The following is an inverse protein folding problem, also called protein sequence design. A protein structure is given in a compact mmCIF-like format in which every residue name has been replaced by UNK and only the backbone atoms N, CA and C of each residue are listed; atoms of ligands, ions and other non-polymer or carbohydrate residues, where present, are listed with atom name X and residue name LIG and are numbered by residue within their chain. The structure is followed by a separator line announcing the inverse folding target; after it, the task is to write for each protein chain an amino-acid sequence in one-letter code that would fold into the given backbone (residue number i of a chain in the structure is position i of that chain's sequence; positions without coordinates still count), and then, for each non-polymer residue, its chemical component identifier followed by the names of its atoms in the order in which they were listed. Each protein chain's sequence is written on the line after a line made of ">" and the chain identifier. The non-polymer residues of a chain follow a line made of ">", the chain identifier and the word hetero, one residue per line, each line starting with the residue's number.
data_IF_940180678552
#
_entry.id   IF_940180678552
#
_cell.length_a   1.000
_cell.length_b   1.000
_cell.length_c   1.000
_cell.angle_alpha   90.00
_cell.angle_beta   90.00
_cell.angle_gamma   90.00
#
_symmetry.space_group_name_H-M   'P 1'
#
loop_
_entity.id
_entity.type
_entity.pdbx_description
1 polymer ?
#
# COMPACT_ATOMS: atom_id res chain seq x y z
N UNK A 1 26.95 33.91 71.29
CA UNK A 1 26.56 33.66 70.05
C UNK A 1 26.76 32.50 70.08
N UNK A 2 25.78 32.30 69.55
CA UNK A 2 25.02 30.94 68.91
C UNK A 2 25.74 30.01 67.62
N UNK A 3 26.57 29.13 67.64
CA UNK A 3 26.38 28.32 66.42
C UNK A 3 25.52 27.02 66.13
N UNK A 4 24.62 27.10 65.14
CA UNK A 4 24.21 26.37 64.41
C UNK A 4 24.44 26.25 62.93
N UNK A 5 23.80 24.96 62.15
CA UNK A 5 24.48 24.14 60.86
C UNK A 5 23.73 25.11 59.89
N UNK A 6 24.32 24.71 58.70
CA UNK A 6 23.99 24.79 57.73
C UNK A 6 24.35 23.77 56.56
N UNK A 7 23.24 22.96 55.91
CA UNK A 7 23.94 21.36 55.15
C UNK A 7 24.49 22.07 53.92
N UNK A 8 25.12 21.51 53.19
CA UNK A 8 24.90 20.99 51.18
C UNK A 8 24.62 19.60 51.27
N UNK A 9 23.83 18.83 50.65
CA UNK A 9 23.81 17.60 50.02
C UNK A 9 23.98 17.95 48.70
N UNK A 10 25.04 17.53 47.68
CA UNK A 10 24.87 16.98 46.37
C UNK A 10 24.09 16.08 45.72
N UNK A 11 22.60 16.06 45.70
CA UNK A 11 21.87 14.89 45.59
C UNK A 11 22.40 14.58 43.86
N UNK A 12 23.15 13.61 43.29
CA UNK A 12 23.35 13.07 42.16
C UNK A 12 22.35 12.12 42.17
N UNK A 13 21.20 12.43 40.92
CA UNK A 13 20.54 11.62 40.42
C UNK A 13 21.00 10.45 39.21
N UNK A 14 21.08 8.75 39.84
CA UNK A 14 21.22 7.76 39.07
C UNK A 14 20.40 7.51 37.63
N UNK A 15 21.20 7.66 36.47
CA UNK A 15 20.73 6.96 34.95
C UNK A 15 20.40 5.45 35.36
N UNK A 16 19.38 4.41 35.65
CA UNK A 16 19.33 3.11 35.12
C UNK A 16 19.91 2.35 33.86
N UNK A 17 20.74 1.80 34.00
CA UNK A 17 21.03 1.48 32.25
C UNK A 17 21.00 -0.39 33.02
N UNK A 18 20.00 -1.03 32.04
CA UNK A 18 19.83 -2.02 32.01
C UNK A 18 21.01 -3.07 31.48
N UNK A 19 21.55 -3.21 31.60
CA UNK A 19 22.52 -4.27 30.73
C UNK A 19 22.54 -5.77 31.13
N UNK A 20 21.74 -6.74 29.89
CA UNK A 20 21.88 -8.09 30.59
C UNK A 20 22.90 -8.43 29.57
N UNK A 21 23.73 -9.56 30.33
CA UNK A 21 24.91 -10.17 30.60
C UNK A 21 25.20 -11.61 30.25
N UNK A 22 24.84 -11.72 29.14
CA UNK A 22 25.05 -13.59 29.20
C UNK A 22 25.87 -14.39 29.71
N UNK A 23 25.77 -15.47 30.41
CA UNK A 23 26.16 -16.73 30.97
C UNK A 23 25.53 -16.89 32.45
N UNK A 24 25.07 -18.36 32.14
CA UNK A 24 26.07 -19.59 32.10
C UNK A 24 25.40 -21.10 31.44
N UNK A 25 25.58 -21.81 30.89
CA UNK A 25 26.05 -23.31 31.23
C UNK A 25 24.14 -24.45 31.42
N UNK A 26 23.72 -24.64 30.43
CA UNK A 26 23.52 -26.28 30.86
C UNK A 26 24.20 -26.92 29.69
N UNK A 27 24.98 -27.54 30.27
CA UNK A 27 25.69 -29.20 28.98
C UNK A 27 25.02 -30.36 28.82
N UNK A 28 24.98 -30.84 28.16
CA UNK A 28 24.57 -32.29 27.40
C UNK A 28 25.55 -32.65 26.21
N UNK A 29 25.96 -34.17 26.63
CA UNK A 29 27.25 -34.55 25.46
C UNK A 29 26.50 -35.43 24.32
N UNK A 30 27.44 -35.34 23.36
CA UNK A 30 26.59 -36.25 22.27
C UNK A 30 27.98 -37.31 21.51
N UNK A 31 28.41 -38.09 22.03
CA UNK A 31 29.46 -38.98 21.05
C UNK A 31 29.52 -39.25 19.78
N UNK A 32 30.50 -39.25 19.28
CA UNK A 32 30.49 -39.27 17.43
C UNK A 32 31.30 -40.23 16.80
N UNK A 33 30.76 -40.49 16.02
CA UNK A 33 31.61 -41.83 15.35
C UNK A 33 31.11 -43.27 15.23
N UNK A 34 31.80 -44.26 14.35
CA UNK A 34 32.32 -43.99 13.42
C UNK A 34 31.80 -44.46 11.86
N UNK A 35 32.77 -44.02 10.69
CA UNK A 35 32.92 -44.23 9.14
C UNK A 35 32.23 -45.82 8.53
N UNK A 36 31.92 -45.98 7.65
CA UNK A 36 31.69 -47.31 6.99
C UNK A 36 31.49 -46.73 5.63
N UNK A 37 32.24 -47.69 4.48
CA UNK A 37 32.53 -47.26 3.35
C UNK A 37 31.62 -48.07 2.22
N UNK A 38 31.46 -48.04 1.05
CA UNK A 38 31.49 -48.45 -0.10
C UNK A 38 29.74 -48.93 -0.82
N UNK A 39 29.89 -48.96 -2.10
CA UNK A 39 28.81 -49.34 -2.94
C UNK A 39 28.38 -48.64 -4.15
N UNK A 40 28.94 -48.67 -5.55
CA UNK A 40 28.73 -48.39 -6.42
C UNK A 40 27.57 -49.77 -7.37
N UNK A 41 26.46 -49.25 -7.60
CA UNK A 41 25.66 -50.38 -8.95
C UNK A 41 24.82 -48.35 -9.23
N UNK A 42 24.52 -48.58 -10.54
CA UNK A 42 24.64 -49.00 -11.84
C UNK A 42 23.04 -49.81 -11.93
N UNK A 43 22.05 -49.03 -12.97
CA UNK A 43 20.69 -49.51 -13.27
C UNK A 43 20.05 -48.56 -14.20
N UNK A 44 20.18 -49.20 -15.24
CA UNK A 44 19.46 -48.59 -16.44
C UNK A 44 18.14 -49.47 -16.88
N UNK A 45 17.37 -48.33 -17.63
CA UNK A 45 15.55 -49.26 -18.51
C UNK A 45 14.72 -48.60 -17.32
N UNK A 46 13.16 -49.26 -18.42
CA UNK A 46 13.36 -48.75 -20.00
C UNK A 46 11.89 -49.14 -20.49
N UNK A 47 11.37 -48.23 -21.23
CA UNK A 47 10.17 -48.58 -22.15
C UNK A 47 8.88 -48.72 -20.87
N UNK A 48 7.45 -49.04 -20.92
CA UNK A 48 7.00 -48.77 -22.62
C UNK A 48 5.83 -47.93 -22.10
N UNK A 49 5.14 -47.08 -22.97
CA UNK A 49 4.02 -46.92 -23.69
C UNK A 49 2.79 -47.14 -23.78
N UNK A 50 1.88 -46.33 -23.80
CA UNK A 50 0.46 -45.92 -24.02
C UNK A 50 -0.63 -45.17 -24.60
N UNK A 51 -1.26 -45.26 -25.45
CA UNK A 51 -2.00 -44.55 -25.94
C UNK A 51 -3.58 -43.85 -25.88
N UNK A 52 -3.95 -42.46 -25.78
CA UNK A 52 -5.66 -42.22 -26.14
C UNK A 52 -6.14 -41.96 -25.24
N UNK A 53 -6.76 -40.43 -25.38
CA UNK A 53 -7.37 -40.10 -26.56
C UNK A 53 -8.21 -39.54 -26.80
N UNK A 54 -7.96 -38.15 -27.51
CA UNK A 54 -8.80 -37.00 -27.71
C UNK A 54 -9.67 -37.57 -28.88
N UNK A 55 -11.51 -36.90 -27.84
CA UNK A 55 -12.44 -36.88 -29.05
C UNK A 55 -13.65 -35.47 -28.20
N UNK A 56 -13.92 -34.75 -28.86
CA UNK A 56 -14.76 -34.76 -30.89
C UNK A 56 -15.70 -34.53 -31.01
N UNK A 57 -16.47 -32.85 -30.53
CA UNK A 57 -17.65 -32.87 -31.23
C UNK A 57 -17.76 -31.96 -32.47
N UNK A 58 -17.60 -32.37 -33.68
CA UNK A 58 -18.11 -31.17 -35.04
C UNK A 58 -19.13 -31.09 -34.68
N UNK A 59 -19.64 -30.06 -35.57
CA UNK A 59 -21.06 -30.00 -36.21
C UNK A 59 -21.80 -28.52 -35.91
N UNK A 60 -20.85 -28.05 -37.55
CA UNK A 60 -21.47 -27.16 -38.32
C UNK A 60 -21.96 -27.51 -39.17
N UNK A 61 -22.60 -26.34 -39.62
CA UNK A 61 -23.22 -26.54 -41.17
C UNK A 61 -23.71 -25.04 -41.40
N UNK A 62 -23.36 -24.05 -42.43
CA UNK A 62 -23.84 -22.71 -42.92
C UNK A 62 -25.03 -23.51 -44.29
N UNK A 63 -26.38 -22.73 -44.40
CA UNK A 63 -27.19 -22.62 -45.78
C UNK A 63 -27.87 -21.33 -46.14
N UNK A 64 -27.57 -20.86 -47.21
CA UNK A 64 -28.03 -19.77 -47.93
C UNK A 64 -28.38 -20.18 -49.28
N UNK A 65 -29.58 -19.56 -49.85
CA UNK A 65 -30.04 -18.81 -51.16
C UNK A 65 -31.13 -19.20 -51.71
N UNK A 66 -31.88 -18.34 -52.00
CA UNK A 66 -32.89 -18.37 -52.92
C UNK A 66 -34.19 -19.45 -52.88
N UNK A 67 -35.58 -18.35 -53.16
CA UNK A 67 -36.00 -17.43 -53.38
C UNK A 67 -37.59 -17.80 -54.29
N UNK A 68 -38.38 -16.39 -54.60
CA UNK A 68 -39.27 -16.75 -55.24
C UNK A 68 -40.59 -16.50 -54.09
N UNK A 69 -42.17 -15.88 -53.90
CA UNK A 69 -42.62 -15.06 -55.13
C UNK A 69 -43.58 -14.47 -54.24
N UNK A 70 -44.08 -12.65 -54.49
CA UNK A 70 -45.16 -11.97 -54.65
C UNK A 70 -46.10 -12.25 -53.83
N UNK A 71 -46.58 -11.60 -53.42
CA UNK A 71 -47.35 -9.91 -52.84
C UNK A 71 -47.23 -9.19 -51.71
N UNK A 72 -47.57 -7.90 -51.23
CA UNK A 72 -47.45 -6.78 -52.14
C UNK A 72 -48.61 -5.63 -51.35
N UNK A 73 -47.94 -4.69 -51.74
CA UNK A 73 -49.08 -3.81 -50.75
C UNK A 73 -47.70 -2.43 -50.13
N UNK A 74 -48.02 -1.09 -50.80
CA UNK A 74 -47.69 -0.06 -50.95
C UNK A 74 -47.04 1.07 -49.81
N UNK A 75 -46.44 1.66 -49.96
CA UNK A 75 -46.26 2.72 -48.69
C UNK A 75 -45.58 2.55 -47.15
N UNK A 76 -45.11 3.22 -46.49
CA UNK A 76 -44.40 4.74 -47.11
C UNK A 76 -43.38 5.28 -45.74
N UNK A 77 -42.10 6.05 -46.50
CA UNK A 77 -41.41 6.46 -45.29
C UNK A 77 -41.50 7.84 -44.73
N UNK A 78 -41.74 7.75 -43.66
CA UNK A 78 -41.52 9.28 -42.77
C UNK A 78 -40.63 8.98 -41.24
N UNK A 79 -39.43 9.39 -41.79
CA UNK A 79 -38.61 9.98 -40.35
C UNK A 79 -39.75 11.49 -40.14
N UNK A 80 -39.50 11.65 -38.85
CA UNK A 80 -40.40 12.88 -37.99
C UNK A 80 -40.30 12.55 -36.78
N UNK A 81 -39.94 14.31 -36.22
CA UNK A 81 -39.80 14.32 -34.62
C UNK A 81 -41.49 14.21 -33.86
N UNK A 82 -41.33 14.04 -33.46
CA UNK A 82 -42.24 14.50 -31.97
C UNK A 82 -43.76 14.69 -32.09
N UNK A 83 -44.27 13.85 -32.24
CA UNK A 83 -45.96 14.18 -32.46
C UNK A 83 -46.51 13.17 -31.23
N UNK A 84 -47.56 13.86 -30.49
CA UNK A 84 -48.11 12.35 -30.14
C UNK A 84 -49.02 11.75 -30.77
N UNK A 85 -48.95 10.32 -30.54
CA UNK A 85 -49.75 9.47 -31.35
C UNK A 85 -50.49 9.13 -30.64
N UNK A 86 -51.33 9.27 -30.91
CA UNK A 86 -53.21 8.51 -30.55
C UNK A 86 -53.05 7.04 -30.62
N UNK A 87 -53.73 6.76 -29.64
CA UNK A 87 -53.46 5.16 -29.47
C UNK A 87 -54.25 4.12 -30.30
N UNK A 88 -55.11 4.58 -31.30
CA UNK A 88 -55.33 3.90 -32.24
C UNK A 88 -54.04 3.47 -33.35
N UNK A 89 -52.93 3.76 -33.13
CA UNK A 89 -51.71 3.56 -33.78
C UNK A 89 -51.31 2.16 -33.11
N UNK A 90 -51.44 2.07 -31.83
CA UNK A 90 -50.54 1.27 -30.92
C UNK A 90 -50.04 2.66 -30.17
N UNK A 91 -49.71 1.60 -28.94
CA UNK A 91 -48.49 2.35 -27.77
C UNK A 91 -47.70 2.14 -27.18
N UNK A 92 -47.12 0.87 -27.99
CA UNK A 92 -46.00 0.06 -27.69
C UNK A 92 -44.78 0.94 -27.96
N UNK A 93 -43.51 1.29 -27.49
CA UNK A 93 -42.43 2.41 -27.96
C UNK A 93 -41.31 1.16 -28.19
N UNK A 94 -41.71 -0.39 -27.71
CA UNK A 94 -40.34 -1.17 -28.17
C UNK A 94 -39.47 -1.42 -27.32
N UNK A 95 -39.84 -1.11 -26.00
CA UNK A 95 -38.79 -1.05 -25.01
C UNK A 95 -39.27 -2.13 -23.71
N UNK A 96 -38.91 -3.36 -23.81
CA UNK A 96 -39.13 -4.79 -22.80
C UNK A 96 -38.87 -3.82 -21.22
N UNK A 97 -38.75 -2.55 -20.87
CA UNK A 97 -38.31 -2.30 -19.68
C UNK A 97 -39.23 -0.89 -19.45
N UNK A 98 -40.54 -0.77 -20.29
CA UNK A 98 -41.51 0.25 -19.58
C UNK A 98 -42.41 -0.32 -19.84
N UNK A 99 -43.42 0.34 -19.04
CA UNK A 99 -45.04 -0.43 -19.12
C UNK A 99 -45.95 0.47 -19.66
N UNK A 100 -46.63 -0.03 -21.36
CA UNK A 100 -47.44 1.34 -21.88
C UNK A 100 -48.83 1.07 -21.61
N UNK A 101 -49.27 2.53 -21.67
CA UNK A 101 -50.34 2.46 -21.16
C UNK A 101 -51.38 4.12 -22.14
N UNK A 102 -52.46 3.89 -22.44
CA UNK A 102 -52.82 4.51 -22.98
C UNK A 102 -54.40 5.07 -22.03
N UNK A 103 -53.73 6.07 -21.77
CA UNK A 103 -54.52 6.97 -20.84
C UNK A 103 -55.20 8.62 -21.31
N UNK A 104 -56.73 8.37 -21.61
CA UNK A 104 -57.03 9.51 -22.17
C UNK A 104 -56.85 10.07 -23.68
N UNK A 105 -56.79 8.46 -24.40
CA UNK A 105 -55.44 9.02 -26.23
C UNK A 105 -54.78 9.71 -25.82
N UNK A 106 -53.53 9.67 -24.75
CA UNK A 106 -52.26 10.02 -24.68
C UNK A 106 -52.05 8.85 -24.39
N UNK A 107 -50.78 8.06 -24.80
CA UNK A 107 -49.72 7.05 -24.80
C UNK A 107 -48.72 7.69 -23.40
N UNK A 108 -48.66 6.81 -22.13
CA UNK A 108 -47.82 7.11 -21.21
C UNK A 108 -47.07 5.89 -21.22
N UNK A 109 -45.74 5.95 -20.76
CA UNK A 109 -44.51 5.33 -20.93
C UNK A 109 -43.70 4.96 -19.70
N UNK A 110 -44.29 4.10 -18.30
CA UNK A 110 -43.53 3.97 -17.70
C UNK A 110 -42.11 2.89 -16.91
N UNK A 111 -41.30 3.34 -17.52
CA UNK A 111 -39.82 2.63 -16.91
C UNK A 111 -40.07 1.79 -15.32
N UNK A 112 -39.59 0.60 -15.60
CA UNK A 112 -39.84 -0.46 -14.71
C UNK A 112 -38.89 -0.22 -13.31
N UNK A 113 -38.94 -0.71 -12.31
CA UNK A 113 -37.80 -0.57 -11.26
C UNK A 113 -36.85 -1.29 -11.58
N UNK A 114 -35.87 -0.91 -11.14
CA UNK A 114 -34.61 -1.07 -11.32
C UNK A 114 -33.93 -1.33 -13.06
N UNK A 115 -34.57 -0.48 -13.84
CA UNK A 115 -34.06 0.23 -15.26
C UNK A 115 -34.21 1.91 -15.55
N UNK A 116 -33.28 1.67 -16.42
CA UNK A 116 -32.86 3.07 -16.66
C UNK A 116 -33.47 2.56 -18.75
N UNK A 117 -33.88 4.30 -18.94
CA UNK A 117 -34.09 4.43 -20.40
C UNK A 117 -33.20 5.38 -21.56
N UNK A 118 -31.66 4.71 -21.73
CA UNK A 118 -30.72 5.78 -22.14
C UNK A 118 -30.31 5.27 -23.95
N UNK A 119 -30.65 6.96 -24.39
CA UNK A 119 -30.31 6.74 -25.64
C UNK A 119 -31.58 5.44 -26.81
N UNK A 120 -32.73 5.33 -25.78
CA UNK A 120 -33.77 4.77 -26.58
C UNK A 120 -33.61 3.15 -26.07
N UNK A 121 -32.66 2.63 -25.60
CA UNK A 121 -32.47 1.46 -25.30
C UNK A 121 -32.99 0.94 -23.93
N UNK A 122 -33.18 -0.12 -22.98
CA UNK A 122 -33.06 -0.41 -21.91
C UNK A 122 -32.18 -1.17 -21.29
N UNK A 123 -31.55 -0.30 -20.31
CA UNK A 123 -30.05 -0.49 -19.13
C UNK A 123 -30.39 -1.18 -18.22
N UNK A 124 -30.44 -2.13 -17.30
CA UNK A 124 -30.26 -2.72 -15.90
C UNK A 124 -29.83 -1.82 -15.36
N UNK A 125 -30.32 -1.39 -13.96
CA UNK A 125 -29.32 -0.81 -12.45
C UNK A 125 -28.23 -1.68 -12.50
N UNK A 126 -27.03 -0.62 -12.40
CA UNK A 126 -25.98 -1.13 -12.49
C UNK A 126 -25.08 -1.43 -13.89
N UNK A 127 -25.54 -1.52 -14.73
CA UNK A 127 -24.77 -1.92 -15.83
C UNK A 127 -24.48 -0.55 -16.51
N UNK A 128 -22.87 -0.57 -16.88
CA UNK A 128 -22.17 0.51 -17.21
C UNK A 128 -22.28 0.60 -18.63
N UNK A 129 -21.70 2.08 -19.28
CA UNK A 129 -21.91 2.18 -20.72
C UNK A 129 -20.51 1.67 -21.35
N UNK A 130 -20.59 0.74 -22.48
CA UNK A 130 -19.93 0.00 -22.68
C UNK A 130 -18.21 1.11 -23.62
N UNK A 131 -18.97 2.36 -23.79
CA UNK A 131 -18.13 3.11 -24.55
C UNK A 131 -17.24 3.78 -23.13
N UNK A 132 -18.00 3.77 -21.70
CA UNK A 132 -17.19 4.76 -20.68
C UNK A 132 -17.83 4.03 -19.96
N UNK A 133 -16.68 3.02 -18.68
CA UNK A 133 -17.17 2.24 -17.74
C UNK A 133 -17.34 2.69 -16.41
N UNK A 134 -17.14 4.25 -16.49
CA UNK A 134 -17.23 5.15 -15.52
C UNK A 134 -18.72 5.97 -14.90
N UNK A 135 -19.55 5.41 -15.99
CA UNK A 135 -20.56 5.64 -15.54
C UNK A 135 -21.33 4.47 -15.94
N UNK A 136 -23.13 4.39 -15.00
CA UNK A 136 -24.09 3.37 -15.21
C UNK A 136 -25.22 3.84 -15.10
N UNK A 137 -26.21 2.48 -15.37
CA UNK A 137 -27.50 3.32 -14.62
C UNK A 137 -27.57 3.18 -13.21
N UNK A 138 -28.42 3.94 -13.06
CA UNK A 138 -28.58 4.39 -11.53
C UNK A 138 -30.31 5.36 -11.60
N UNK A 139 -31.01 4.65 -11.61
CA UNK A 139 -32.42 5.30 -11.84
C UNK A 139 -32.95 5.65 -10.49
N UNK A 140 -32.17 5.78 -9.33
CA UNK A 140 -32.72 6.22 -7.82
C UNK A 140 -32.14 7.44 -8.16
N UNK A 141 -31.29 8.26 -9.24
CA UNK A 141 -30.70 9.53 -9.28
C UNK A 141 -31.24 9.73 -10.88
N UNK A 142 -31.59 9.10 -12.17
CA UNK A 142 -31.63 9.41 -13.14
C UNK A 142 -32.08 8.28 -13.96
N UNK A 143 -33.31 8.55 -14.80
CA UNK A 143 -33.73 7.28 -15.64
C UNK A 143 -33.50 7.19 -17.28
N UNK A 144 -33.18 8.96 -17.42
CA UNK A 144 -32.92 8.97 -18.78
C UNK A 144 -31.13 9.08 -19.30
N UNK A 145 -30.20 9.04 -18.15
CA UNK A 145 -28.75 9.42 -18.29
C UNK A 145 -28.29 8.26 -17.71
N UNK A 146 -27.06 7.71 -18.13
CA UNK A 146 -25.84 7.23 -17.37
C UNK A 146 -25.50 8.21 -15.91
N UNK A 147 -25.17 7.55 -14.71
CA UNK A 147 -24.63 8.36 -13.92
C UNK A 147 -23.04 7.88 -13.35
N UNK A 148 -22.17 9.02 -13.23
CA UNK A 148 -20.97 9.10 -12.82
C UNK A 148 -21.01 8.00 -11.16
N UNK A 149 -19.97 6.43 -11.99
CA UNK A 149 -19.14 5.73 -10.61
C UNK A 149 -18.25 6.66 -10.17
N UNK A 150 -18.27 6.33 -8.90
CA UNK A 150 -16.90 6.58 -7.57
C UNK A 150 -15.77 7.05 -8.09
N UNK A 151 -15.00 8.05 -8.38
CA UNK A 151 -13.81 7.85 -8.53
C UNK A 151 -13.01 6.93 -7.55
N UNK A 152 -12.04 6.60 -8.78
CA UNK A 152 -11.28 5.28 -8.21
C UNK A 152 -11.83 3.88 -9.01
N UNK A 153 -13.34 3.81 -9.27
CA UNK A 153 -13.34 2.74 -9.28
C UNK A 153 -12.87 2.13 -10.97
N UNK A 154 -12.29 0.96 -11.21
CA UNK A 154 -11.35 0.25 -11.59
C UNK A 154 -12.23 0.52 -13.05
N UNK A 155 -11.69 0.97 -14.23
CA UNK A 155 -12.61 1.35 -15.83
C UNK A 155 -11.75 0.16 -17.11
N UNK A 156 -10.11 -0.10 -16.72
CA UNK A 156 -9.94 -0.59 -17.77
C UNK A 156 -8.33 -0.67 -17.45
N UNK A 157 -7.68 -1.98 -17.55
CA UNK A 157 -5.90 -1.88 -17.28
C UNK A 157 -5.83 -1.60 -16.07
N UNK A 158 -4.83 -0.73 -15.92
CA UNK A 158 -4.12 0.29 -14.70
C UNK A 158 -4.67 1.65 -14.79
N UNK A 159 -6.27 1.86 -15.26
CA UNK A 159 -7.13 2.75 -15.32
C UNK A 159 -8.02 3.18 -14.19
N UNK A 160 -8.19 4.09 -13.79
CA UNK A 160 -9.63 4.64 -12.74
C UNK A 160 -10.79 5.29 -13.07
N UNK A 161 -11.41 5.51 -12.76
CA UNK A 161 -12.54 6.62 -13.05
C UNK A 161 -12.18 7.36 -11.89
N UNK A 162 -12.44 9.42 -12.84
CA UNK A 162 -11.97 10.05 -12.81
C UNK A 162 -13.13 11.18 -13.38
N UNK A 163 -13.96 11.93 -12.29
CA UNK A 163 -15.27 12.54 -12.41
C UNK A 163 -15.96 11.94 -13.72
N UNK A 164 -16.41 10.52 -13.89
CA UNK A 164 -17.00 9.90 -14.39
C UNK A 164 -16.46 9.87 -15.90
N UNK A 165 -14.53 9.75 -15.96
CA UNK A 165 -14.52 9.30 -16.85
C UNK A 165 -13.12 7.88 -17.03
N UNK A 166 -13.51 7.28 -17.85
CA UNK A 166 -11.78 6.16 -17.84
C UNK A 166 -10.85 7.01 -18.48
N UNK A 167 -9.94 6.63 -17.86
CA UNK A 167 -8.48 7.28 -18.30
C UNK A 167 -8.04 8.50 -17.26
N UNK A 168 -8.41 8.45 -15.73
CA UNK A 168 -8.01 8.76 -14.57
C UNK A 168 -6.64 8.45 -14.40
N UNK A 169 -5.57 8.55 -14.34
CA UNK A 169 -4.36 8.10 -13.82
C UNK A 169 -4.81 8.05 -12.30
N UNK A 170 -4.48 6.98 -11.79
CA UNK A 170 -4.32 6.93 -10.26
C UNK A 170 -4.20 8.38 -10.14
N UNK A 171 -4.40 8.86 -8.87
CA UNK A 171 -4.01 10.04 -8.23
C UNK A 171 -2.49 9.74 -7.71
N UNK A 172 -1.74 10.29 -8.03
CA UNK A 172 -0.35 9.59 -8.26
C UNK A 172 0.01 8.67 -6.82
N UNK A 173 0.40 7.51 -6.94
CA UNK A 173 -0.48 6.76 -5.65
C UNK A 173 -0.34 6.92 -3.72
N UNK A 174 -1.12 6.88 -3.16
CA UNK A 174 -0.87 7.03 -1.68
C UNK A 174 0.00 6.20 -1.39
N UNK A 175 0.78 5.11 -2.17
CA UNK A 175 1.51 4.57 -2.09
C UNK A 175 3.00 5.15 -1.98
N UNK A 176 3.99 4.96 -1.11
CA UNK A 176 5.04 5.58 -0.85
C UNK A 176 6.56 4.18 -1.03
N UNK A 177 6.91 3.47 -2.35
CA UNK A 177 7.49 2.72 -2.37
C UNK A 177 9.53 3.00 -2.59
N UNK A 178 9.50 2.00 -3.55
CA UNK A 178 11.30 1.81 -4.10
C UNK A 178 11.09 2.74 -5.24
N UNK A 179 10.01 3.87 -5.96
CA UNK A 179 9.92 4.58 -7.09
C UNK A 179 10.21 5.66 -6.03
N UNK A 180 10.04 6.26 -4.97
CA UNK A 180 10.27 7.52 -4.31
C UNK A 180 10.95 7.43 -3.40
N UNK A 181 12.34 7.00 -3.72
CA UNK A 181 14.12 7.26 -2.73
C UNK A 181 14.47 8.27 -3.63
N UNK A 182 14.09 8.98 -4.42
CA UNK A 182 15.33 10.41 -5.53
C UNK A 182 14.77 11.50 -4.71
N UNK A 183 15.44 12.03 -3.66
CA UNK A 183 15.37 13.23 -2.78
C UNK A 183 15.75 14.35 -3.97
N UNK A 184 16.33 14.81 -4.82
CA UNK A 184 16.41 15.23 -5.89
C UNK A 184 15.06 15.52 -6.25
N UNK A 185 14.14 15.04 -6.92
CA UNK A 185 13.04 15.02 -6.98
C UNK A 185 12.03 15.93 -6.37
N UNK A 186 12.26 15.87 -4.99
CA UNK A 186 11.44 16.66 -3.94
C UNK A 186 12.02 18.27 -4.29
N UNK A 187 10.52 19.05 -4.28
CA UNK A 187 10.81 20.29 -4.36
C UNK A 187 11.24 21.38 -2.52
N UNK A 188 12.10 22.08 -2.61
CA UNK A 188 11.87 23.17 -1.54
C UNK A 188 11.13 23.32 -0.89
N UNK A 189 10.49 23.58 -1.34
CA UNK A 189 8.71 24.60 -0.90
C UNK A 189 8.12 23.27 -0.40
N UNK A 190 7.99 21.64 -1.23
CA UNK A 190 7.43 20.21 -0.52
C UNK A 190 8.16 20.08 0.77
N UNK A 191 9.61 20.42 0.64
CA UNK A 191 10.10 19.85 2.41
C UNK A 191 9.97 21.11 3.30
N UNK A 192 9.69 22.32 2.92
CA UNK A 192 9.49 23.50 3.81
C UNK A 192 8.31 23.27 4.28
N UNK A 193 7.15 23.15 3.75
CA UNK A 193 5.61 22.08 3.12
C UNK A 193 5.68 21.28 4.64
N UNK A 194 6.64 20.35 3.90
CA UNK A 194 6.24 19.40 5.33
C UNK A 194 6.63 19.72 6.92
N UNK A 195 8.10 20.23 7.37
CA UNK A 195 8.41 21.14 8.51
C UNK A 195 7.51 22.02 8.63
N UNK A 196 6.34 22.67 8.01
CA UNK A 196 5.79 23.73 8.62
C UNK A 196 4.34 23.13 8.88
N UNK A 197 3.90 22.35 8.37
CA UNK A 197 2.30 21.65 8.39
C UNK A 197 2.31 20.78 9.31
N UNK A 198 3.10 19.57 9.24
CA UNK A 198 3.01 17.84 10.02
C UNK A 198 3.43 17.89 11.03
N UNK A 199 2.33 17.47 12.35
CA UNK A 199 2.69 16.94 13.58
C UNK A 199 2.84 15.57 13.56
N UNK A 200 4.24 14.57 13.21
CA UNK A 200 3.67 13.09 13.11
C UNK A 200 4.08 12.43 14.51
N UNK A 201 3.14 11.26 14.59
CA UNK A 201 3.43 10.46 16.02
C UNK A 201 4.16 9.08 15.17
N UNK A 202 4.94 8.72 15.76
CA UNK A 202 5.38 6.90 14.85
C UNK A 202 5.85 6.08 16.24
N UNK A 203 5.29 5.06 16.39
CA UNK A 203 5.86 4.19 17.16
C UNK A 203 5.97 2.23 16.40
N UNK A 204 7.06 2.30 16.59
CA UNK A 204 7.71 0.91 16.47
C UNK A 204 8.71 -0.09 17.42
N UNK A 205 9.48 -1.05 16.95
CA UNK A 205 10.63 -1.19 17.78
C UNK A 205 11.23 -1.90 16.54
N UNK A 206 12.36 -2.61 16.91
CA UNK A 206 13.19 -3.15 16.04
C UNK A 206 13.50 -2.73 14.51
N UNK A 207 12.84 -3.75 13.17
CA UNK A 207 12.76 -3.12 12.28
C UNK A 207 12.14 -1.56 11.83
N UNK A 208 11.51 -1.17 12.45
CA UNK A 208 10.12 -0.06 12.06
C UNK A 208 11.38 1.55 12.36
N UNK A 209 12.45 1.38 12.95
CA UNK A 209 13.71 2.01 13.82
C UNK A 209 14.67 2.44 12.46
N UNK A 210 14.49 1.75 10.83
CA UNK A 210 14.74 1.31 10.04
C UNK A 210 15.02 2.98 9.41
N UNK A 211 13.44 3.16 9.59
CA UNK A 211 13.20 4.58 8.80
C UNK A 211 13.86 5.92 9.65
N UNK A 212 13.81 6.17 10.67
CA UNK A 212 14.01 6.87 11.65
C UNK A 212 16.27 6.54 11.42
N UNK A 213 16.56 5.83 11.49
CA UNK A 213 18.53 5.50 11.12
C UNK A 213 18.93 6.08 10.05
N UNK A 214 17.52 5.88 8.69
CA UNK A 214 17.94 6.45 7.95
C UNK A 214 17.44 8.86 7.42
N UNK A 215 16.82 8.59 8.35
CA UNK A 215 16.37 9.98 8.35
C UNK A 215 17.38 10.74 8.76
N UNK A 216 18.42 9.55 10.40
CA UNK A 216 19.50 10.55 10.92
C UNK A 216 20.77 10.22 10.04
N UNK A 217 20.83 9.70 8.95
CA UNK A 217 21.78 9.66 8.03
C UNK A 217 21.77 10.87 7.11
N UNK A 218 20.52 10.96 6.40
CA UNK A 218 20.17 12.01 6.06
C UNK A 218 20.56 13.21 6.63
N UNK A 219 20.14 13.56 7.65
CA UNK A 219 20.24 14.71 8.56
C UNK A 219 21.97 15.16 8.55
N UNK A 220 22.55 14.09 8.75
CA UNK A 220 24.25 14.19 9.33
C UNK A 220 24.54 13.93 7.91
N UNK A 221 24.17 14.22 7.02
CA UNK A 221 25.37 13.72 5.96
C UNK A 221 25.71 15.25 5.08
N UNK A 222 26.87 15.35 5.42
CA UNK A 222 27.40 17.12 4.91
C UNK A 222 27.07 17.76 3.64
N UNK A 223 26.59 17.15 2.82
CA UNK A 223 26.19 17.84 1.53
C UNK A 223 25.02 18.52 1.60
N UNK A 224 23.66 17.94 2.42
CA UNK A 224 22.25 18.44 2.62
C UNK A 224 22.44 19.38 3.91
N UNK A 225 22.93 19.32 5.02
CA UNK A 225 23.00 20.04 5.87
C UNK A 225 21.84 19.96 6.19
N UNK A 226 20.87 20.97 7.07
CA UNK A 226 19.69 21.23 7.40
C UNK A 226 18.68 20.86 6.84
N UNK A 227 18.72 20.49 5.56
CA UNK A 227 17.55 20.34 4.37
C UNK A 227 16.59 19.07 4.78
N UNK A 228 17.28 18.06 5.21
CA UNK A 228 16.49 17.15 6.51
C UNK A 228 16.61 16.92 7.71
N UNK A 229 16.79 17.72 8.23
CA UNK A 229 16.80 18.23 10.02
C UNK A 229 15.20 17.30 10.27
N UNK A 230 15.06 16.83 11.12
CA UNK A 230 13.88 16.37 11.84
C UNK A 230 13.91 16.51 13.49
N UNK A 231 13.25 16.44 13.84
CA UNK A 231 12.94 16.84 15.87
C UNK A 231 11.95 15.99 16.60
N UNK A 232 12.62 15.04 17.30
CA UNK A 232 11.40 14.41 18.37
C UNK A 232 10.73 15.00 19.06
N UNK A 233 11.10 15.94 19.52
CA UNK A 233 10.30 17.02 20.25
C UNK A 233 9.14 18.06 19.57
N UNK A 234 9.27 18.48 18.56
CA UNK A 234 8.65 19.18 17.82
C UNK A 234 9.51 20.88 18.23
N UNK A 235 10.35 21.23 18.73
CA UNK A 235 11.46 22.38 19.47
C UNK A 235 11.92 22.84 18.32
N UNK A 236 12.49 22.22 17.44
CA UNK A 236 13.64 22.86 16.67
C UNK A 236 12.81 23.40 15.53
N UNK A 237 13.27 24.71 15.27
CA UNK A 237 12.64 25.73 13.96
C UNK A 237 13.08 25.40 12.81
N UNK A 238 12.40 24.56 11.70
CA UNK A 238 13.03 24.38 10.27
C UNK A 238 13.22 22.95 10.50
N UNK A 239 12.91 22.29 11.65
CA UNK A 239 12.69 20.60 11.44
C UNK A 239 12.10 19.92 11.55
N UNK A 240 11.60 18.71 10.77
CA UNK A 240 9.82 18.00 10.54
C UNK A 240 9.64 17.36 12.04
N UNK A 241 8.58 17.73 12.65
CA UNK A 241 7.96 17.26 13.88
C UNK A 241 7.21 15.82 13.60
N UNK A 242 8.39 15.12 14.51
CA UNK A 242 7.99 13.50 14.39
C UNK A 242 8.62 12.97 15.86
N UNK A 243 7.61 12.75 16.41
CA UNK A 243 7.31 12.20 17.64
C UNK A 243 7.86 10.74 17.84
N UNK A 244 9.40 10.18 17.83
CA UNK A 244 9.74 8.74 17.71
C UNK A 244 9.39 8.01 18.76
N UNK A 245 8.72 7.14 19.05
CA UNK A 245 7.84 6.42 19.65
C UNK A 245 6.87 7.43 20.27
N UNK A 246 6.32 8.35 20.30
CA UNK A 246 5.26 9.08 20.19
C UNK A 246 4.04 8.34 20.66
N UNK A 247 3.85 7.27 20.68
CA UNK A 247 2.51 6.38 20.95
C UNK A 247 2.51 5.55 22.38
N UNK A 248 2.83 6.09 23.50
CA UNK A 248 2.73 4.88 24.51
C UNK A 248 1.70 4.22 24.87
N UNK A 249 1.92 3.05 24.70
CA UNK A 249 0.66 1.65 25.07
C UNK A 249 1.23 0.56 24.64
N UNK A 250 1.87 0.23 23.24
CA UNK A 250 2.08 -0.72 22.90
C UNK A 250 3.45 -0.15 22.17
N UNK A 251 3.89 -1.69 22.18
CA UNK A 251 5.47 -1.04 21.45
C UNK A 251 5.49 -0.98 20.09
N UNK A 252 4.74 -2.14 19.68
CA UNK A 252 4.52 -2.02 18.14
C UNK A 252 3.28 -2.81 17.36
N UNK A 253 3.55 -3.25 16.18
CA UNK A 253 1.87 -3.97 15.54
C UNK A 253 2.10 -5.19 15.90
N UNK A 254 3.21 -5.89 15.89
CA UNK A 254 3.46 -7.37 16.28
C UNK A 254 3.49 -8.13 17.58
N UNK A 255 3.46 -7.23 18.69
CA UNK A 255 3.38 -6.97 20.00
C UNK A 255 2.03 -6.52 20.67
N UNK A 256 1.53 -6.15 19.74
CA UNK A 256 -0.55 -5.73 19.49
C UNK A 256 -1.22 -6.49 19.03
N UNK A 257 -0.65 -7.36 18.45
CA UNK A 257 -1.70 -8.11 17.50
C UNK A 257 -3.02 -9.22 18.17
N UNK A 258 -3.68 -8.66 19.29
CA UNK A 258 -4.67 -9.27 19.79
C UNK A 258 -5.48 -8.51 20.11
N UNK A 259 -7.45 -8.96 20.16
CA UNK A 259 -8.10 -8.22 20.19
C UNK A 259 -9.19 -8.41 21.45
N UNK A 260 -9.59 -7.09 22.49
CA UNK A 260 -10.13 -7.02 23.46
C UNK A 260 -11.68 -7.49 23.16
N UNK A 261 -13.00 -6.82 24.09
CA UNK A 261 -14.11 -7.19 23.66
C UNK A 261 -14.87 -6.90 22.48
N UNK A 262 -14.50 -5.87 22.29
CA UNK A 262 -14.87 -4.52 21.31
C UNK A 262 -14.34 -5.02 19.96
N UNK A 263 -13.12 -5.88 19.61
CA UNK A 263 -12.52 -5.80 18.82
C UNK A 263 -11.31 -4.89 18.27
N UNK A 264 -10.78 -4.36 19.12
CA UNK A 264 -9.96 -3.18 19.53
C UNK A 264 -8.66 -3.67 19.84
N UNK A 265 -7.52 -3.09 19.12
CA UNK A 265 -5.87 -4.01 19.20
C UNK A 265 -5.28 -2.81 20.86
N UNK A 266 -4.57 -3.42 21.16
CA UNK A 266 -3.60 -2.51 22.31
C UNK A 266 -3.23 -1.06 21.22
N UNK A 267 -2.58 -1.33 20.23
CA UNK A 267 -2.08 0.05 19.37
C UNK A 267 -3.47 1.07 18.76
N UNK A 268 -4.56 0.70 18.69
CA UNK A 268 -5.87 1.10 18.72
C UNK A 268 -6.10 2.03 19.76
N UNK A 269 -6.23 1.28 21.17
CA UNK A 269 -6.27 1.80 22.33
C UNK A 269 -5.14 3.07 22.62
N UNK A 270 -3.73 2.58 22.52
CA UNK A 270 -2.76 3.67 22.66
C UNK A 270 -2.72 4.85 21.86
N UNK A 271 -2.92 4.50 20.63
CA UNK A 271 -3.72 5.48 19.65
C UNK A 271 -4.92 6.76 19.91
N UNK A 272 -5.86 6.18 20.51
CA UNK A 272 -6.86 6.85 20.77
C UNK A 272 -6.77 7.70 22.13
N UNK A 273 -6.24 7.06 23.34
CA UNK A 273 -5.48 7.73 24.50
C UNK A 273 -4.39 8.68 24.46
N UNK A 274 -3.50 8.58 22.72
CA UNK A 274 -2.84 9.72 22.55
C UNK A 274 -3.57 10.99 21.87
N UNK A 275 -4.29 10.75 20.76
CA UNK A 275 -5.45 11.77 20.09
C UNK A 275 -6.55 12.49 20.90
N UNK A 276 -6.94 11.64 21.91
CA UNK A 276 -8.30 11.81 22.38
C UNK A 276 -7.37 13.01 23.70
N UNK A 277 -6.26 13.15 23.92
CA UNK A 277 -5.17 14.08 25.14
C UNK A 277 -5.76 15.51 24.36
N UNK A 278 -5.67 16.73 24.51
CA UNK A 278 -5.94 17.91 24.40
C UNK A 278 -4.73 18.67 24.21
N UNK A 279 -3.63 18.44 24.41
CA UNK A 279 -2.30 18.26 24.41
C UNK A 279 -1.69 17.72 22.83
N UNK A 280 -2.37 16.82 22.52
CA UNK A 280 -1.79 16.55 21.48
C UNK A 280 -2.61 16.96 20.53
N UNK A 281 -3.39 17.84 20.10
CA UNK A 281 -5.00 18.21 19.36
C UNK A 281 -3.50 18.45 17.90
N UNK A 282 -2.82 18.74 17.92
CA UNK A 282 -1.74 19.21 16.76
C UNK A 282 -1.51 17.89 15.87
N UNK A 283 -0.83 16.66 16.25
CA UNK A 283 -0.98 15.74 15.65
C UNK A 283 -1.74 15.41 14.58
N UNK A 284 -1.66 15.13 13.39
CA UNK A 284 -2.36 14.67 12.00
C UNK A 284 -1.85 13.86 11.78
N UNK A 285 -0.88 13.29 11.55
CA UNK A 285 0.00 11.94 11.56
C UNK A 285 0.23 11.17 12.06
N UNK A 286 -0.39 9.57 12.18
CA UNK A 286 -0.39 8.22 12.72
C UNK A 286 0.48 7.14 11.81
N UNK A 287 1.89 6.79 12.33
CA UNK A 287 2.87 6.19 11.92
C UNK A 287 2.75 4.68 12.72
N UNK A 288 2.68 3.36 12.02
CA UNK A 288 2.94 2.59 13.12
C UNK A 288 3.53 1.56 12.40
N UNK A 289 4.73 0.63 12.87
CA UNK A 289 5.38 -0.02 12.43
C UNK A 289 5.04 -2.00 13.10
N UNK A 290 5.58 -2.30 11.85
CA UNK A 290 5.54 -3.49 12.39
C UNK A 290 7.35 -4.03 12.97
N UNK A 291 7.21 -5.17 14.05
CA UNK A 291 8.64 -5.67 14.21
C UNK A 291 8.78 -6.56 12.84
N UNK A 292 7.73 -7.53 13.13
CA UNK A 292 7.47 -8.45 12.18
C UNK A 292 6.31 -8.72 12.00
N UNK A 293 5.51 -9.07 10.47
CA UNK A 293 4.49 -9.22 10.27
C UNK A 293 3.95 -10.63 10.11
N UNK A 294 5.14 -11.77 10.21
CA UNK A 294 4.78 -13.25 10.23
C UNK A 294 3.60 -13.91 11.06
N UNK A 295 2.94 -14.75 10.39
CA UNK A 295 2.18 -15.03 11.26
C UNK A 295 0.92 -14.49 11.63
N UNK A 296 1.11 -12.85 11.60
CA UNK A 296 0.13 -12.05 11.80
C UNK A 296 -1.24 -12.18 11.25
N UNK A 297 -2.36 -11.35 11.89
CA UNK A 297 -3.73 -11.33 11.33
C UNK A 297 -3.66 -9.39 10.41
N UNK A 298 -2.96 -10.04 9.21
CA UNK A 298 -3.27 -8.46 8.34
C UNK A 298 -4.70 -8.11 8.33
N UNK A 299 -5.90 -9.10 8.31
CA UNK A 299 -7.18 -8.78 8.15
C UNK A 299 -7.54 -7.56 9.25
N UNK A 300 -7.08 -8.04 10.66
CA UNK A 300 -7.59 -7.55 12.07
C UNK A 300 -7.07 -6.01 11.52
N UNK A 301 -5.54 -5.98 11.53
CA UNK A 301 -5.03 -5.14 10.89
C UNK A 301 -5.30 -3.89 10.84
N UNK A 302 -6.07 -4.21 9.21
CA UNK A 302 -7.05 -3.23 8.01
C UNK A 302 -7.60 -2.94 8.92
N UNK A 303 -8.85 -3.74 9.46
CA UNK A 303 -9.83 -3.54 10.00
C UNK A 303 -9.97 -2.51 11.71
N UNK A 304 -8.88 -2.59 12.11
CA UNK A 304 -8.41 -1.58 12.92
C UNK A 304 -7.64 -0.50 12.84
N UNK A 305 -7.07 -0.11 11.54
CA UNK A 305 -6.70 0.78 10.89
C UNK A 305 -8.40 2.19 10.33
N UNK A 306 -9.08 0.91 9.66
CA UNK A 306 -10.07 1.58 9.36
C UNK A 306 -10.92 2.07 10.71
N UNK A 307 -11.28 1.53 11.84
CA UNK A 307 -11.93 2.41 12.94
C UNK A 307 -11.01 3.49 13.20
N UNK A 308 -9.72 3.81 13.48
CA UNK A 308 -8.82 4.77 13.40
C UNK A 308 -9.21 5.97 12.36
N UNK A 309 -9.61 5.24 11.16
CA UNK A 309 -9.38 6.66 9.90
C UNK A 309 -10.56 6.92 10.16
N UNK A 310 -11.82 6.33 10.48
CA UNK A 310 -13.38 6.63 11.04
C UNK A 310 -13.56 7.45 12.09
N UNK A 311 -12.63 7.37 13.00
CA UNK A 311 -12.76 7.75 14.38
C UNK A 311 -12.10 9.31 15.01
N UNK A 312 -11.04 9.57 13.59
CA UNK A 312 -9.91 10.91 13.93
C UNK A 312 -9.74 11.04 12.08
N UNK A 313 -11.25 11.63 11.59
CA UNK A 313 -10.65 11.76 10.08
C UNK A 313 -10.06 13.10 9.56
N UNK A 314 -9.61 13.40 10.45
CA UNK A 314 -8.66 14.82 10.34
C UNK A 314 -6.72 14.82 10.78
N UNK A 315 -6.46 13.23 11.22
CA UNK A 315 -5.66 12.63 10.86
C UNK A 315 -4.99 11.98 9.55
N UNK A 316 -4.07 12.00 9.36
CA UNK A 316 -3.54 11.13 8.43
C UNK A 316 -2.98 9.75 8.82
N UNK A 317 -3.76 8.18 8.95
CA UNK A 317 -2.86 7.31 9.09
C UNK A 317 -2.46 6.92 8.08
N UNK A 318 -1.16 6.21 8.53
CA UNK A 318 -0.19 5.83 7.30
C UNK A 318 -0.05 4.14 7.69
N UNK A 319 -0.90 3.09 6.39
CA UNK A 319 -0.75 1.92 6.75
C UNK A 319 0.81 1.43 6.07
N UNK A 320 1.81 0.35 6.88
CA UNK A 320 2.79 -0.08 6.74
C UNK A 320 2.67 -1.78 6.50
N UNK A 321 3.26 -2.20 5.01
CA UNK A 321 4.06 -3.51 4.87
C UNK A 321 4.76 -4.12 5.84
N UNK A 322 5.04 -5.29 6.33
CA UNK A 322 6.58 -5.63 6.79
C UNK A 322 7.93 -5.95 6.30
N UNK A 323 8.81 -6.42 6.63
CA UNK A 323 9.89 -6.69 5.57
C UNK A 323 10.09 -7.63 5.38
N UNK A 324 11.34 -8.34 4.89
CA UNK A 324 11.31 -9.79 4.26
C UNK A 324 12.12 -10.90 5.39
N UNK A 325 11.83 -11.80 5.13
CA UNK A 325 12.31 -12.68 6.21
C UNK A 325 12.67 -13.99 5.24
N UNK A 326 13.24 -14.32 4.18
CA UNK A 326 13.53 -15.39 3.38
C UNK A 326 12.70 -16.21 3.18
N UNK A 327 11.10 -16.21 2.92
CA UNK A 327 10.00 -17.32 2.33
C UNK A 327 9.84 -16.58 1.22
N UNK A 328 10.39 -15.26 0.64
CA UNK A 328 9.87 -15.56 -1.11
C UNK A 328 8.16 -14.93 -1.24
N UNK A 329 7.45 -14.99 -2.17
CA UNK A 329 6.64 -14.50 -2.84
C UNK A 329 5.48 -15.81 -1.96
N UNK A 330 5.80 -16.20 -0.70
CA UNK A 330 4.23 -17.64 0.04
C UNK A 330 3.15 -16.51 -0.01
N UNK A 331 2.42 -17.28 -0.62
CA UNK A 331 1.01 -17.10 -0.50
C UNK A 331 0.27 -17.20 0.80
N UNK A 332 0.43 -18.16 1.41
CA UNK A 332 0.33 -18.29 2.70
C UNK A 332 -0.42 -17.69 3.60
N UNK A 333 -1.45 -18.20 4.15
CA UNK A 333 -2.49 -17.06 5.11
C UNK A 333 -1.34 -16.81 6.14
N UNK A 334 -1.78 -15.18 6.15
CA UNK A 334 -0.53 -15.00 7.66
C UNK A 334 0.79 -15.10 7.35
N UNK A 335 1.61 -15.43 6.38
CA UNK A 335 2.59 -15.25 6.19
C UNK A 335 3.05 -14.35 5.16
N UNK A 336 4.39 -13.61 5.54
CA UNK A 336 5.06 -12.56 5.18
C UNK A 336 4.50 -11.98 3.82
N UNK A 337 4.30 -12.25 2.85
CA UNK A 337 4.33 -11.66 1.62
C UNK A 337 2.74 -11.83 1.50
N UNK A 338 2.11 -13.22 1.73
CA UNK A 338 0.44 -12.81 1.67
C UNK A 338 0.28 -11.50 2.48
N UNK A 339 0.59 -11.04 3.42
CA UNK A 339 -0.43 -10.40 4.77
C UNK A 339 0.58 -8.84 4.02
N UNK A 340 1.75 -8.52 3.56
CA UNK A 340 1.86 -7.75 3.01
C UNK A 340 1.36 -7.23 1.00
N UNK A 341 0.98 -8.28 0.51
CA UNK A 341 -0.21 -7.92 -0.32
C UNK A 341 -1.38 -7.45 0.17
N UNK A 342 -1.93 -8.55 1.09
CA UNK A 342 -3.51 -8.08 1.57
C UNK A 342 -3.68 -6.65 1.91
N UNK A 343 -2.58 -5.99 2.89
CA UNK A 343 -2.49 -4.49 2.97
C UNK A 343 -1.90 -3.25 1.58
N UNK A 344 -1.40 -3.81 0.67
CA UNK A 344 -0.99 -3.31 -0.83
C UNK A 344 -2.88 -3.04 -1.42
N UNK A 345 -3.53 -4.70 -1.70
CA UNK A 345 -4.79 -3.95 -1.72
C UNK A 345 -5.70 -3.86 -1.22
N UNK A 346 -6.04 -3.66 0.09
CA UNK A 346 -6.76 -3.45 1.03
C UNK A 346 -6.43 -1.20 0.69
N UNK A 347 -5.14 -0.42 0.62
CA UNK A 347 -4.83 0.68 0.70
C UNK A 347 -5.10 1.06 -0.84
N UNK A 348 -5.19 0.44 -1.86
CA UNK A 348 -5.52 0.61 -3.05
C UNK A 348 -6.94 0.87 -3.61
N UNK A 349 -7.89 -0.20 -2.78
CA UNK A 349 -9.14 -0.29 -3.03
C UNK A 349 -9.56 1.40 -2.15
N UNK A 350 -8.87 1.09 -0.73
CA UNK A 350 -10.01 2.48 0.49
C UNK A 350 -9.39 3.90 -0.35
N UNK A 351 -8.30 3.86 -1.31
CA UNK A 351 -7.33 4.80 -0.84
C UNK A 351 -6.62 5.56 -0.16
N UNK A 352 -6.28 4.84 0.63
CA UNK A 352 -5.30 4.95 2.04
C UNK A 352 -4.26 5.01 1.87
N UNK A 353 -3.06 6.02 2.40
CA UNK A 353 -1.65 6.01 2.48
C UNK A 353 -1.07 4.51 3.02
N UNK A 354 -0.12 4.08 2.06
CA UNK A 354 0.29 2.91 2.33
C UNK A 354 2.64 3.53 2.10
N UNK A 355 2.96 3.18 3.42
CA UNK A 355 4.59 3.74 3.47
C UNK A 355 4.88 1.50 3.25
N UNK A 356 5.14 1.34 1.79
CA UNK A 356 5.56 0.44 1.28
C UNK A 356 7.27 -0.31 1.79
N UNK A 357 7.10 -0.58 3.25
CA UNK A 357 8.11 -0.80 3.64
C UNK A 357 8.68 -1.81 3.13
N UNK A 358 7.92 -2.89 2.84
CA UNK A 358 8.10 -4.78 2.32
C UNK A 358 8.87 -4.20 0.32
N UNK A 359 8.31 -3.04 -0.03
CA UNK A 359 8.52 -2.78 -1.49
C UNK A 359 9.75 -1.98 -2.07
N UNK A 360 10.13 -1.23 -1.05
CA UNK A 360 11.64 -0.42 -0.94
C UNK A 360 12.53 -1.42 -0.59
N UNK A 361 12.23 -2.03 0.09
CA UNK A 361 13.07 -3.65 0.41
C UNK A 361 13.53 -4.53 -0.71
N UNK A 362 12.54 -4.48 -1.75
CA UNK A 362 12.08 -5.70 -2.71
C UNK A 362 13.29 -5.45 -3.95
N UNK A 363 13.61 -3.93 -3.62
CA UNK A 363 14.18 -3.27 -5.37
C UNK A 363 15.62 -2.59 -5.04
N UNK A 364 16.42 -3.04 -5.74
CA UNK A 364 17.67 -1.94 -5.45
C UNK A 364 17.48 -0.58 -6.13
N UNK A 365 18.37 0.33 -5.78
CA UNK A 365 18.28 1.73 -6.99
C UNK A 365 17.73 1.91 -8.10
N UNK A 366 18.04 0.80 -9.11
CA UNK A 366 18.09 0.61 -10.20
C UNK A 366 16.78 -0.32 -11.05
N UNK A 367 15.80 -0.55 -9.69
CA UNK A 367 14.49 -1.34 -9.81
C UNK A 367 14.73 -2.54 -9.97
N UNK A 368 15.83 -3.31 -9.94
CA UNK A 368 15.79 -4.59 -9.65
C UNK A 368 14.89 -5.42 -8.92
N UNK A 369 14.51 -6.40 -9.22
CA UNK A 369 13.48 -7.35 -7.72
C UNK A 369 13.99 -8.18 -7.22
N UNK A 370 14.30 -8.23 -6.02
CA UNK A 370 14.86 -9.44 -5.23
C UNK A 370 13.86 -10.45 -4.33
N UNK A 371 12.56 -10.07 -4.06
CA UNK A 371 11.45 -10.86 -3.06
C UNK A 371 11.01 -12.38 -3.66
N UNK A 372 11.03 -12.26 -5.23
CA UNK A 372 10.87 -13.90 -5.86
C UNK A 372 12.05 -14.29 -5.32
N UNK A 373 13.42 -13.63 -4.97
CA UNK A 373 14.69 -14.58 -4.48
C UNK A 373 14.62 -15.27 -3.08
N UNK A 374 13.69 -15.31 -2.12
CA UNK A 374 13.88 -15.26 -0.99
C UNK A 374 14.92 -14.48 0.13
N UNK A 375 15.31 -13.71 -0.47
CA UNK A 375 15.76 -12.14 0.32
C UNK A 375 15.65 -12.23 1.74
N UNK A 376 16.29 -12.13 2.92
CA UNK A 376 16.51 -11.62 3.76
C UNK A 376 16.44 -10.16 4.12
N UNK A 377 16.32 -9.94 5.44
CA UNK A 377 16.16 -8.12 6.39
C UNK A 377 17.37 -7.51 6.04
N UNK A 378 18.48 -8.32 5.87
CA UNK A 378 19.72 -7.67 5.83
C UNK A 378 19.75 -7.41 4.36
N UNK A 379 19.05 -7.69 3.62
CA UNK A 379 19.13 -7.56 1.92
C UNK A 379 20.18 -9.08 0.83
N UNK A 380 20.13 -9.86 1.95
CA UNK A 380 20.93 -10.96 1.28
C UNK A 380 19.91 -11.86 0.75
N UNK A 381 20.24 -12.80 -0.50
CA UNK A 381 19.57 -13.74 -1.11
C UNK A 381 20.96 -15.02 -1.36
N UNK A 382 20.27 -16.01 -1.84
CA UNK A 382 21.18 -17.26 -2.65
C UNK A 382 22.62 -16.62 -3.51
N UNK A 383 22.04 -15.45 -4.23
CA UNK A 383 23.19 -14.52 -5.24
C UNK A 383 23.72 -13.70 -4.24
N UNK A 384 23.80 -13.82 -3.30
CA UNK A 384 24.80 -12.85 -2.06
C UNK A 384 23.98 -12.00 -2.04
N UNK A 385 24.27 -10.58 -1.68
CA UNK A 385 23.78 -9.45 -0.96
C UNK A 385 23.84 -8.20 -1.68
N UNK A 386 22.26 -7.94 -2.00
CA UNK A 386 22.20 -6.49 -3.27
C UNK A 386 22.27 -5.53 -3.13
N UNK A 387 22.90 -4.75 -2.18
CA UNK A 387 22.93 -3.53 -1.53
C UNK A 387 24.89 -3.49 -2.09
N UNK A 388 25.52 -4.92 -1.35
CA UNK A 388 26.60 -4.97 -1.52
C UNK A 388 26.71 -5.07 -3.04
N UNK A 389 26.29 -5.31 -3.85
CA UNK A 389 26.40 -5.60 -5.27
C UNK A 389 25.73 -4.07 -5.95
N UNK A 390 25.49 -3.44 -5.38
CA UNK A 390 24.92 -2.06 -6.04
C UNK A 390 25.75 -1.18 -5.61
N UNK A 391 25.91 -1.35 -4.60
CA UNK A 391 27.05 -0.38 -4.19
C UNK A 391 28.71 -0.60 -4.93
N UNK A 392 28.60 -1.21 -4.49
CA UNK A 392 30.15 -2.07 -5.73
C UNK A 392 30.10 -1.58 -7.43
N UNK A 393 29.24 -1.24 -7.89
CA UNK A 393 28.65 -0.93 -9.05
C UNK A 393 28.84 0.55 -8.99
N UNK A 394 28.14 1.36 -7.76
CA UNK A 394 27.60 2.74 -7.70
C UNK A 394 28.91 3.11 -6.97
N UNK A 395 30.18 2.83 -7.13
CA UNK A 395 31.21 3.38 -5.75
C UNK A 395 30.93 5.09 -6.29
N UNK A 396 31.27 5.88 -5.21
CA UNK A 396 31.03 7.63 -5.24
C UNK A 396 30.16 8.03 -5.32
N UNK A 397 28.63 7.11 -5.75
CA UNK A 397 27.17 8.08 -5.88
C UNK A 397 27.18 8.56 -4.69
N UNK A 398 26.33 9.55 -4.64
CA UNK A 398 25.57 10.17 -3.29
C UNK A 398 25.09 9.33 -2.26
N UNK A 399 24.20 8.16 -2.96
CA UNK A 399 23.99 6.51 -2.46
C UNK A 399 24.69 5.95 -1.54
N UNK A 400 25.77 5.71 -2.46
CA UNK A 400 26.33 4.99 -1.87
C UNK A 400 27.42 5.61 -0.84
N UNK A 401 28.13 6.71 -0.65
CA UNK A 401 28.20 8.03 -0.15
C UNK A 401 27.72 7.79 1.19
N UNK A 402 26.01 8.07 1.09
CA UNK A 402 25.73 8.27 2.38
C UNK A 402 25.34 7.28 3.40
N UNK A 403 25.80 5.69 2.47
CA UNK A 403 25.37 4.84 3.02
C UNK A 403 26.67 3.94 3.77
N UNK A 404 27.56 4.50 3.35
CA UNK A 404 29.33 3.67 3.52
C UNK A 404 30.09 4.98 4.09
N UNK A 405 29.59 5.80 4.04
CA UNK A 405 30.76 7.02 4.08
C UNK A 405 31.59 6.84 2.87
N UNK A 406 31.83 6.58 2.48
CA UNK A 406 33.41 6.12 1.51
C UNK A 406 33.49 7.71 0.48
N UNK A 407 34.37 7.88 0.91
CA UNK A 407 34.86 9.22 0.51
C UNK A 407 34.53 10.65 1.11
N UNK A 408 33.63 10.71 1.80
CA UNK A 408 33.26 12.02 2.55
C UNK A 408 33.75 12.40 4.17
N UNK A 409 34.69 13.65 3.67
CA UNK A 409 35.40 13.69 5.33
C UNK A 409 33.80 14.14 6.38
N UNK A 410 34.50 13.38 7.77
CA UNK A 410 33.82 13.74 8.88
C UNK A 410 32.24 12.49 8.90
N UNK A 411 32.07 12.04 7.86
CA UNK A 411 30.88 11.34 8.01
C UNK A 411 31.22 9.98 7.74
N UNK A 412 30.12 8.46 8.68
CA UNK A 412 30.90 7.37 8.52
C UNK A 412 30.05 6.16 7.85
N UNK A 413 29.05 7.28 7.20
CA UNK A 413 27.90 6.25 6.80
C UNK A 413 26.76 6.13 7.58
N UNK A 414 25.90 5.63 7.33
CA UNK A 414 24.71 5.70 8.14
C UNK A 414 25.21 3.77 8.38
N UNK A 415 24.74 3.88 10.04
CA UNK A 415 25.10 3.44 11.48
C UNK A 415 23.59 2.68 12.00
N UNK A 416 24.10 1.39 12.48
CA UNK A 416 22.74 1.08 13.23
C UNK A 416 21.71 1.02 12.89
N UNK A 417 21.91 0.24 11.18
CA UNK A 417 20.48 -0.32 10.24
C UNK A 417 19.83 -1.49 10.50
N UNK A 418 18.82 -1.18 11.70
CA UNK A 418 18.33 -2.61 12.96
C UNK A 418 18.24 -3.99 11.92
N UNK A 419 18.78 -4.89 12.25
CA UNK A 419 18.75 -5.96 11.23
C UNK A 419 19.03 -5.52 9.70
N UNK A 420 20.12 -4.97 9.30
CA UNK A 420 20.90 -4.64 7.87
C UNK A 420 22.16 -3.79 8.09
N UNK A 421 22.76 -3.83 9.07
CA UNK A 421 23.92 -3.05 9.38
C UNK A 421 25.02 -4.16 9.10
N UNK A 422 24.94 -5.15 9.03
CA UNK A 422 25.75 -6.36 8.90
C UNK A 422 25.63 -6.72 7.32
N UNK A 423 26.32 -7.15 5.66
CA UNK A 423 27.72 -5.86 5.86
C UNK A 423 27.34 -4.29 5.74
N UNK A 424 28.28 -3.44 5.98
CA UNK A 424 28.14 -1.91 6.14
C UNK A 424 26.83 -1.81 4.90
N UNK A 425 26.82 -2.18 3.79
CA UNK A 425 25.94 -1.97 2.36
C UNK A 425 24.53 -2.40 2.89
N UNK A 426 24.22 -3.27 3.53
CA UNK A 426 23.00 -3.07 3.81
C UNK A 426 22.40 -2.00 4.69
N UNK A 427 23.02 -1.37 5.38
CA UNK A 427 22.68 0.41 5.90
C UNK A 427 21.61 0.93 4.84
N UNK A 428 21.52 0.89 3.38
CA UNK A 428 21.34 1.14 1.97
C UNK A 428 19.59 0.82 1.97
N UNK A 429 19.51 -0.37 2.99
CA UNK A 429 17.69 -0.61 3.61
C UNK A 429 17.76 0.88 4.32
N UNK A 430 18.12 0.71 5.28
CA UNK A 430 17.64 2.40 5.91
C UNK A 430 17.64 3.28 5.28
N UNK A 431 18.65 3.92 4.38
CA UNK A 431 19.13 4.74 3.57
C UNK A 431 17.92 5.59 2.85
N UNK A 432 17.69 3.95 2.10
CA UNK A 432 15.70 4.35 1.31
C UNK A 432 14.73 4.49 1.93
N UNK A 433 14.63 3.45 3.05
CA UNK A 433 13.54 4.01 3.72
C UNK A 433 13.47 5.35 4.25
N UNK A 434 15.03 5.93 4.68
CA UNK A 434 14.55 7.57 5.28
C UNK A 434 14.19 8.35 4.29
N UNK A 435 14.86 8.04 2.87
CA UNK A 435 14.42 8.92 1.58
C UNK A 435 13.00 8.44 1.46
N UNK A 436 12.22 7.54 1.47
CA UNK A 436 10.74 7.33 1.18
C UNK A 436 10.25 7.99 2.16
N UNK A 437 10.49 8.13 3.33
CA UNK A 437 9.81 8.83 4.29
C UNK A 437 9.59 10.07 4.23
N UNK A 438 10.57 11.10 3.32
CA UNK A 438 10.72 12.95 3.44
C UNK A 438 9.89 12.72 1.93
N UNK A 439 9.30 11.48 0.92
CA UNK A 439 8.87 11.49 -0.02
C UNK A 439 7.60 11.45 1.22
N UNK A 440 7.09 10.87 1.86
CA UNK A 440 5.79 10.22 2.19
C UNK A 440 5.37 11.90 3.01
N UNK A 441 6.13 12.81 3.88
CA UNK A 441 5.83 13.70 4.62
C UNK A 441 5.52 15.07 3.06
N UNK A 442 6.96 15.11 2.37
CA UNK A 442 6.24 16.41 1.12
C UNK A 442 5.10 15.81 0.47
N UNK A 443 4.80 14.47 0.45
CA UNK A 443 3.23 14.38 -0.22
C UNK A 443 1.78 14.88 0.74
N UNK A 444 1.95 14.47 1.60
CA UNK A 444 1.10 14.52 2.90
C UNK A 444 1.28 16.49 3.57
N UNK A 445 2.13 17.12 3.04
CA UNK A 445 2.35 18.44 3.07
C UNK A 445 1.21 18.97 1.85
N UNK A 446 1.16 18.57 0.98
CA UNK A 446 0.11 18.82 -0.05
C UNK A 446 1.28 18.94 -1.86
N UNK A 447 2.04 17.72 -1.51
CA UNK A 447 3.06 17.94 -2.89
C UNK A 447 2.20 16.93 -3.80
N UNK A 448 1.90 16.84 -5.10
CA UNK A 448 1.54 15.69 -5.95
C UNK A 448 2.38 14.58 -6.00
N UNK A 449 3.45 14.71 -6.11
CA UNK A 449 4.74 13.88 -6.15
C UNK A 449 4.93 13.90 -7.57
N UNK A 450 5.04 15.32 -8.71
CA UNK A 450 5.82 15.55 -9.42
C UNK A 450 6.87 16.59 -9.34
N UNK A 451 8.03 16.23 -10.21
CA UNK A 451 9.50 17.53 -10.13
C UNK A 451 8.77 18.73 -10.19
#
# INVERSE_FOLDING_TARGET
>A
MKYSRICWVLGVAMLWAIGCSDSEEEGNTKPGGPAGAGGSVGGSGGSTGGTGGTAGHTGGASGSTGGSSTEGGSGGNTSGAGGSVSCEQGCDDGLACTSDACVNDVCEHTIEQGWCVIQHACVQQGATNPSNPCVACDPAKTTSQYTALPDGTPCGGSQTCLKGQCGGAPPAGRVIGHENTRLDLIPSSAISAAKSKLHIAYQHTSHGSQLITGMNALEAFPSFGNTYAWDDAGQAPNALDLDDNGIPGCADLSQGDSVDSHGDTPWVIATRDLLNKSSNSHINVVMWSWCSINGHDAQRYVDNMEKLVKEYPAVDFIFMTGHAEGQGEDMTSNHVHYNNELIRNHCKANNRWLFDFADIEAHDPDGTYYWNQGMEDNLDYDGGNWAVQWCSANEGSELEQLTTGKGVNGYSGCQGCAHSDSPQQANLNCVLKGRAAWWLFARLAGWDGTP
#
